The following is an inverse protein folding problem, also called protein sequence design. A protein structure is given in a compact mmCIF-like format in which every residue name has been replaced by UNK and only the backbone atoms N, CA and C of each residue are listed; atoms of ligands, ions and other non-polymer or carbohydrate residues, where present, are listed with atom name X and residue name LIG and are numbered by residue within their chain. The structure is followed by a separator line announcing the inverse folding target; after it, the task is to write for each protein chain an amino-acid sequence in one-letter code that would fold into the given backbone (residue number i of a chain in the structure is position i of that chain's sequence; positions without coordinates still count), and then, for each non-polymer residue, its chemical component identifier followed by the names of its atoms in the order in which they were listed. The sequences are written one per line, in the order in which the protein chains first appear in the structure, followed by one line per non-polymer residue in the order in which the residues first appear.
data_IF_084714005492
#
_entry.id   IF_084714005492
#
_cell.length_a   1.000
_cell.length_b   1.000
_cell.length_c   1.000
_cell.angle_alpha   90.00
_cell.angle_beta   90.00
_cell.angle_gamma   90.00
#
_symmetry.space_group_name_H-M   'P 1'
#
loop_
_entity.id
_entity.type
_entity.pdbx_description
1 polymer ?
#
# COMPACT_ATOMS: atom_id res chain seq x y z
N UNK A 1 -15.57 -11.63 12.76
CA UNK A 1 -15.64 -10.26 12.81
C UNK A 1 -14.50 -9.29 12.54
N UNK A 2 -14.07 -8.85 11.38
CA UNK A 2 -13.17 -8.42 11.00
C UNK A 2 -12.95 -6.95 11.34
N UNK A 3 -11.49 -6.66 11.67
CA UNK A 3 -11.60 -5.37 12.57
C UNK A 3 -11.06 -4.36 10.95
N UNK A 4 -11.09 -4.99 10.28
CA UNK A 4 -10.33 -4.11 8.55
C UNK A 4 -11.66 -3.70 8.74
N UNK A 5 -12.84 -4.08 7.81
CA UNK A 5 -14.24 -3.93 7.47
C UNK A 5 -14.71 -2.98 8.47
N UNK A 6 -14.69 -3.27 9.38
CA UNK A 6 -14.99 -2.04 10.78
C UNK A 6 -14.32 -0.67 10.61
N UNK A 7 -12.84 -1.11 10.54
CA UNK A 7 -12.40 0.23 10.43
C UNK A 7 -12.70 1.10 9.21
N UNK A 8 -13.23 0.35 7.91
CA UNK A 8 -13.51 0.87 6.57
C UNK A 8 -14.78 1.68 6.81
N UNK A 9 -15.63 0.81 7.71
CA UNK A 9 -16.97 1.45 7.65
C UNK A 9 -17.18 2.92 8.65
N UNK A 10 -17.00 2.39 9.41
CA UNK A 10 -16.00 4.30 9.97
C UNK A 10 -15.59 5.33 9.49
N UNK A 11 -14.43 5.10 8.63
CA UNK A 11 -13.56 5.88 7.58
C UNK A 11 -14.33 6.63 6.55
N UNK A 12 -15.98 5.68 5.77
CA UNK A 12 -16.73 5.39 5.10
C UNK A 12 -17.54 6.68 5.73
N UNK A 13 -18.02 6.42 7.18
CA UNK A 13 -19.50 6.88 7.71
C UNK A 13 -18.84 8.40 7.83
N UNK A 14 -17.69 8.68 8.26
CA UNK A 14 -16.64 10.14 8.44
C UNK A 14 -16.41 10.55 7.30
N UNK A 15 -16.25 10.23 5.88
CA UNK A 15 -16.28 10.75 4.87
C UNK A 15 -17.89 11.56 4.40
N UNK A 16 -18.71 10.99 4.41
CA UNK A 16 -19.94 11.18 4.19
C UNK A 16 -20.64 12.07 5.48
N UNK A 17 -19.90 12.69 6.45
CA UNK A 17 -20.72 12.97 7.76
C UNK A 17 -21.80 12.42 8.45
N UNK A 18 -21.67 11.18 7.99
CA UNK A 18 -22.48 10.19 9.15
C UNK A 18 -22.38 10.26 10.04
N UNK A 19 -23.25 10.09 11.26
CA UNK A 19 -23.10 9.92 12.57
C UNK A 19 -23.70 8.18 12.96
N UNK A 20 -23.82 8.46 14.51
CA UNK A 20 -24.12 6.81 14.98
C UNK A 20 -25.84 6.29 14.41
N UNK A 21 -26.66 7.23 14.05
CA UNK A 21 -28.05 7.01 14.27
C UNK A 21 -28.26 6.63 12.44
N UNK A 22 -27.74 7.71 12.04
CA UNK A 22 -27.80 7.36 10.35
C UNK A 22 -27.00 5.77 9.60
N UNK A 23 -25.99 5.90 11.08
CA UNK A 23 -25.07 4.51 10.26
C UNK A 23 -25.85 3.08 11.12
N UNK A 24 -26.67 3.30 11.98
CA UNK A 24 -27.48 2.43 12.36
C UNK A 24 -28.66 1.90 11.49
N UNK A 25 -29.56 3.18 10.82
CA UNK A 25 -30.32 3.19 9.75
C UNK A 25 -30.11 2.20 8.89
N UNK A 26 -29.14 2.63 7.91
CA UNK A 26 -27.82 2.57 6.93
C UNK A 26 -28.03 0.66 7.20
N UNK A 27 -27.47 0.23 8.16
CA UNK A 27 -27.14 -1.10 8.86
C UNK A 27 -28.58 -1.94 8.63
N UNK A 28 -29.64 -1.65 9.28
CA UNK A 28 -30.75 -2.11 9.20
C UNK A 28 -30.86 -2.26 7.96
N UNK A 29 -31.25 -1.09 7.33
CA UNK A 29 -31.81 -1.17 5.67
C UNK A 29 -30.94 -2.17 4.61
N UNK A 30 -29.89 -1.95 5.15
CA UNK A 30 -28.85 -3.31 4.32
C UNK A 30 -29.04 -4.76 5.07
N UNK A 31 -28.70 -4.89 6.40
CA UNK A 31 -28.34 -6.38 6.56
C UNK A 31 -29.49 -6.95 7.36
N UNK A 32 -30.55 -5.76 8.33
CA UNK A 32 -31.40 -6.17 8.85
C UNK A 32 -30.77 -6.10 10.26
N UNK A 33 -29.75 -6.03 10.87
CA UNK A 33 -28.96 -5.70 12.09
C UNK A 33 -28.58 -3.86 12.34
N UNK A 34 -28.83 -3.47 13.59
CA UNK A 34 -28.41 -2.34 14.12
C UNK A 34 -26.93 -2.48 14.69
N UNK A 35 -26.13 -3.31 14.69
CA UNK A 35 -25.08 -3.42 15.15
C UNK A 35 -23.85 -4.39 13.89
N UNK A 36 -22.38 -3.73 13.94
CA UNK A 36 -22.04 -4.66 13.33
C UNK A 36 -20.82 -5.80 13.92
N UNK A 37 -21.11 -6.15 15.25
CA UNK A 37 -20.57 -7.10 16.47
C UNK A 37 -21.58 -8.00 15.81
N UNK A 38 -22.75 -7.67 15.45
CA UNK A 38 -23.77 -8.96 14.91
C UNK A 38 -23.83 -9.32 13.72
N UNK A 39 -22.87 -8.27 12.88
CA UNK A 39 -23.06 -8.79 11.44
C UNK A 39 -21.80 -9.94 11.18
N UNK A 40 -21.64 -10.88 9.85
CA UNK A 40 -20.93 -11.49 9.36
C UNK A 40 -19.95 -10.43 8.30
N UNK A 41 -18.77 -11.44 8.04
CA UNK A 41 -18.20 -10.24 7.14
C UNK A 41 -19.00 -10.38 5.41
N UNK A 42 -19.81 -11.21 5.22
CA UNK A 42 -20.89 -10.16 4.18
C UNK A 42 -21.30 -9.50 4.55
N UNK A 43 -22.00 -9.43 5.52
CA UNK A 43 -23.37 -8.00 5.31
C UNK A 43 -22.62 -6.69 6.05
N UNK A 44 -20.79 -6.50 6.63
CA UNK A 44 -20.28 -5.52 6.02
C UNK A 44 -19.89 -5.68 5.16
N UNK A 45 -19.47 -5.94 3.88
CA UNK A 45 -18.88 -5.89 2.61
C UNK A 45 -20.71 -5.25 2.03
N UNK A 46 -21.58 -5.60 2.30
CA UNK A 46 -22.88 -4.91 1.61
C UNK A 46 -22.96 -3.66 2.31
N UNK A 47 -22.64 -3.59 3.62
CA UNK A 47 -22.47 -1.85 4.02
C UNK A 47 -21.57 -1.23 3.40
N UNK A 48 -20.60 -1.47 3.19
CA UNK A 48 -19.39 -0.92 2.58
C UNK A 48 -19.74 -0.42 1.08
N UNK A 49 -20.42 -1.60 0.09
CA UNK A 49 -20.70 -0.95 -0.95
C UNK A 49 -21.79 -0.11 -0.99
N UNK A 50 -22.84 -0.30 -0.25
CA UNK A 50 -24.02 1.01 -0.35
C UNK A 50 -23.26 2.19 0.03
N UNK A 51 -22.18 2.52 1.47
CA UNK A 51 -21.22 3.59 1.31
C UNK A 51 -21.04 3.90 0.26
N UNK A 52 -20.11 3.11 -0.21
CA UNK A 52 -19.40 3.43 -1.65
C UNK A 52 -20.39 3.88 -2.36
N UNK A 53 -21.23 3.44 -3.04
CA UNK A 53 -22.65 4.08 -3.23
C UNK A 53 -23.10 5.64 -3.49
N UNK A 54 -22.80 5.60 -1.79
CA UNK A 54 -23.22 7.00 -1.42
C UNK A 54 -22.27 7.93 -1.46
N UNK A 55 -21.18 7.78 -2.08
CA UNK A 55 -19.79 8.36 -2.00
C UNK A 55 -18.46 8.57 -0.59
N UNK A 56 -18.86 7.46 -0.08
CA UNK A 56 -18.21 7.64 1.06
C UNK A 56 -16.90 6.25 0.74
N UNK A 57 -16.62 6.10 -0.46
CA UNK A 57 -15.40 5.61 -0.85
C UNK A 57 -14.47 5.95 -0.33
N UNK A 58 -13.44 5.05 0.14
CA UNK A 58 -12.36 5.46 0.66
C UNK A 58 -11.55 6.43 -0.93
N UNK A 59 -11.55 8.27 -1.24
CA UNK A 59 -10.22 7.79 -2.00
C UNK A 59 -9.07 7.56 -2.53
N UNK A 60 -8.87 7.34 -3.74
CA UNK A 60 -8.02 6.07 -4.22
C UNK A 60 -6.88 7.25 -3.90
N UNK A 61 -5.84 7.11 -2.39
CA UNK A 61 -4.73 7.99 -2.44
C UNK A 61 -3.93 7.49 -3.89
N UNK A 62 -3.95 9.28 -4.27
CA UNK A 62 -3.49 9.29 -5.95
C UNK A 62 -2.47 8.15 -6.41
N UNK A 63 -2.86 7.59 -7.74
CA UNK A 63 -1.87 6.94 -7.76
C UNK A 63 -0.92 7.41 -8.34
N UNK A 64 0.44 6.76 -7.42
CA UNK A 64 1.68 7.27 -7.40
C UNK A 64 1.93 7.13 -8.76
N UNK A 65 3.13 8.41 -9.69
CA UNK A 65 3.51 8.28 -10.73
C UNK A 65 4.11 7.31 -11.13
N UNK A 66 4.21 6.83 -12.31
CA UNK A 66 5.04 5.24 -12.80
C UNK A 66 5.76 5.24 -12.53
N UNK A 67 6.72 4.31 -11.94
CA UNK A 67 7.89 4.51 -11.94
C UNK A 67 8.55 4.89 -13.47
N UNK A 68 9.60 5.57 -13.55
CA UNK A 68 9.94 5.88 -14.87
C UNK A 68 11.12 4.45 -15.63
N UNK A 69 11.50 3.53 -14.53
CA UNK A 69 11.62 2.04 -15.72
C UNK A 69 10.63 1.20 -14.67
N UNK A 70 10.22 -0.04 -15.56
CA UNK A 70 9.26 -0.91 -14.66
C UNK A 70 9.93 -2.00 -14.41
N UNK A 71 11.34 -1.93 -14.76
CA UNK A 71 12.28 -3.07 -13.93
C UNK A 71 13.18 -2.60 -12.65
N UNK A 72 12.76 -1.07 -12.41
CA UNK A 72 13.38 -0.52 -10.92
C UNK A 72 11.99 -1.12 -9.85
N UNK A 73 11.03 -0.58 -10.23
CA UNK A 73 9.66 -1.46 -9.33
C UNK A 73 9.34 -2.73 -9.71
N UNK A 74 10.37 -3.79 -10.27
CA UNK A 74 10.28 -5.11 -10.14
C UNK A 74 10.87 -5.19 -9.02
N UNK A 75 12.56 -4.71 -9.17
CA UNK A 75 13.47 -5.19 -7.83
C UNK A 75 12.96 -4.65 -6.56
N UNK A 76 11.80 -3.63 -6.43
CA UNK A 76 11.71 -3.15 -5.29
C UNK A 76 11.07 -4.31 -4.75
N UNK A 77 10.01 -4.61 -5.45
CA UNK A 77 8.72 -6.03 -5.22
C UNK A 77 9.70 -6.73 -5.03
N UNK A 78 10.95 -7.65 -5.50
CA UNK A 78 11.24 -8.74 -4.79
C UNK A 78 12.01 -8.64 -4.02
N UNK A 79 12.78 -7.55 -3.23
CA UNK A 79 12.92 -7.06 -2.52
C UNK A 79 12.02 -7.24 -0.87
N UNK A 80 10.92 -6.39 -1.07
CA UNK A 80 9.76 -6.26 -0.35
C UNK A 80 9.13 -8.14 0.17
N UNK A 81 9.19 -8.48 -0.93
CA UNK A 81 8.75 -10.07 -1.26
C UNK A 81 9.33 -11.22 -0.17
N UNK A 82 10.74 -10.75 -0.13
CA UNK A 82 12.33 -11.40 0.58
C UNK A 82 11.86 -11.08 2.11
N UNK A 83 11.53 -9.84 2.07
CA UNK A 83 11.49 -9.03 3.39
C UNK A 83 10.18 -9.89 4.33
N UNK A 84 9.36 -9.66 3.41
CA UNK A 84 8.05 -10.68 4.18
C UNK A 84 8.17 -11.82 4.51
N UNK A 85 9.12 -12.85 3.38
CA UNK A 85 9.41 -14.21 4.00
C UNK A 85 9.87 -14.02 5.20
N UNK A 86 10.98 -12.63 5.85
CA UNK A 86 11.92 -13.05 6.69
C UNK A 86 13.35 -13.12 6.37
N UNK A 87 13.78 -13.34 5.01
CA UNK A 87 14.91 -13.59 4.71
C UNK A 87 15.76 -12.29 4.29
N UNK A 88 15.26 -11.10 5.52
CA UNK A 88 16.17 -9.98 4.69
C UNK A 88 16.09 -9.50 6.71
N UNK A 89 17.19 -9.41 6.91
CA UNK A 89 18.12 -8.46 8.35
C UNK A 89 17.10 -6.87 8.21
N UNK A 90 17.09 -6.38 7.05
CA UNK A 90 16.98 -5.02 6.93
C UNK A 90 15.91 -4.71 5.43
N UNK A 91 14.59 -5.14 5.84
CA UNK A 91 13.15 -5.33 4.38
C UNK A 91 12.96 -3.58 3.50
N UNK A 92 14.48 -2.81 3.90
CA UNK A 92 13.70 -1.26 3.40
C UNK A 92 14.76 -1.18 2.14
N UNK A 93 14.52 0.22 1.62
CA UNK A 93 15.74 0.89 0.83
C UNK A 93 16.89 0.69 1.09
N UNK A 94 17.34 1.28 2.00
CA UNK A 94 18.80 1.20 2.77
C UNK A 94 19.40 -0.31 2.55
N UNK A 95 18.21 -1.35 2.90
CA UNK A 95 19.05 -3.01 3.08
C UNK A 95 19.22 -2.91 1.64
N UNK A 96 18.31 -3.01 0.52
CA UNK A 96 18.44 -3.02 -0.58
C UNK A 96 20.08 -2.25 -1.36
N UNK A 97 19.96 -0.96 -1.15
CA UNK A 97 21.20 -0.60 -1.61
C UNK A 97 22.34 -1.00 -1.09
N UNK A 98 22.70 -1.08 0.27
CA UNK A 98 23.55 -1.86 1.15
C UNK A 98 23.70 -3.29 0.17
N UNK A 99 23.05 -4.04 0.41
CA UNK A 99 23.20 -5.65 -0.49
C UNK A 99 23.76 -5.54 -1.72
N UNK A 100 22.96 -4.10 -2.64
CA UNK A 100 23.71 -4.20 -4.26
C UNK A 100 25.11 -3.62 -4.02
N UNK A 101 25.57 -2.45 -2.85
CA UNK A 101 26.95 -2.02 -2.59
C UNK A 101 27.93 -3.21 -2.42
N UNK A 102 27.48 -4.07 -1.21
CA UNK A 102 28.46 -4.82 -1.24
C UNK A 102 28.28 -6.26 -2.36
N UNK A 103 27.61 -6.27 -3.00
CA UNK A 103 28.16 -7.32 -4.25
C UNK A 103 28.53 -7.02 -5.78
N UNK A 104 28.66 -5.28 -5.37
CA UNK A 104 29.00 -5.12 -6.64
C UNK A 104 30.36 -3.72 -7.03
N UNK A 105 30.67 -3.49 -5.34
CA UNK A 105 31.68 -1.67 -5.45
C UNK A 105 33.22 -2.71 -5.58
N UNK A 106 32.81 -4.22 -5.04
CA UNK A 106 34.61 -4.72 -5.83
C UNK A 106 34.98 -4.94 -7.20
N UNK A 107 33.84 -5.25 -7.73
CA UNK A 107 33.33 -5.28 -9.19
C UNK A 107 33.48 -4.48 -10.13
N UNK A 108 33.07 -3.27 -9.63
CA UNK A 108 33.08 -2.18 -10.73
C UNK A 108 33.56 -1.18 -10.87
N UNK A 109 34.94 -1.19 -9.92
CA UNK A 109 35.44 -0.08 -9.32
C UNK A 109 35.42 1.30 -9.40
N UNK A 110 33.38 1.49 -9.28
CA UNK A 110 33.16 2.83 -8.55
C UNK A 110 31.78 2.72 -8.20
N UNK A 111 31.43 3.48 -7.04
CA UNK A 111 30.65 3.34 -5.98
C UNK A 111 28.78 2.88 -7.26
N UNK A 112 28.70 2.06 -7.21
CA UNK A 112 26.55 2.08 -7.48
C UNK A 112 25.89 2.77 -7.14
N UNK A 113 25.47 3.59 -8.52
CA UNK A 113 24.62 4.61 -8.09
C UNK A 113 23.19 4.22 -7.47
N UNK A 114 22.76 4.75 -6.53
CA UNK A 114 21.16 4.66 -5.80
C UNK A 114 20.22 4.16 -6.51
N UNK A 115 20.12 3.01 -6.45
CA UNK A 115 19.06 2.25 -7.61
C UNK A 115 17.48 3.37 -7.51
N UNK A 116 17.49 4.18 -6.91
CA UNK A 116 16.43 5.28 -7.12
C UNK A 116 16.92 6.18 -8.38
N UNK A 117 18.33 6.20 -8.21
CA UNK A 117 19.04 7.38 -8.95
C UNK A 117 19.10 6.77 -10.28
N UNK A 118 18.81 5.66 -10.21
CA UNK A 118 18.98 4.92 -12.36
C UNK A 118 17.98 5.10 -12.95
N UNK A 119 17.38 6.30 -12.77
CA UNK A 119 16.57 6.76 -13.90
C UNK A 119 16.67 6.77 -15.27
N UNK A 120 18.12 6.68 -15.53
CA UNK A 120 18.87 7.12 -17.10
C UNK A 120 19.31 5.43 -17.56
N UNK A 121 18.93 5.13 -18.30
CA UNK A 121 19.57 3.76 -18.64
C UNK A 121 21.33 3.88 -19.15
N UNK A 122 21.65 4.82 -19.44
CA UNK A 122 22.69 5.63 -19.55
C UNK A 122 23.41 6.36 -18.81
N UNK A 123 23.19 6.38 -17.49
CA UNK A 123 23.91 6.93 -16.64
C UNK A 123 24.55 6.19 -15.62
N UNK A 124 25.31 4.88 -15.94
CA UNK A 124 25.59 3.69 -14.67
C UNK A 124 26.97 4.54 -13.83
N UNK A 125 27.63 5.35 -14.42
CA UNK A 125 29.19 5.75 -13.78
C UNK A 125 28.92 7.13 -13.81
N UNK A 126 29.48 7.51 -11.98
CA UNK A 126 29.43 8.81 -11.74
C UNK A 126 31.03 9.13 -12.37
N UNK A 127 31.47 9.56 -13.16
CA UNK A 127 32.75 10.34 -13.29
C UNK A 127 33.07 10.84 -12.62
N UNK A 128 33.69 10.63 -11.37
CA UNK A 128 34.57 12.12 -10.20
C UNK A 128 35.60 12.74 -11.32
N UNK A 129 35.75 14.07 -11.53
CA UNK A 129 37.16 14.68 -11.68
C UNK A 129 37.89 15.10 -10.98
#
# INVERSE_FOLDING_TARGET
MSRTLQRAIFASCRTLGLGQEERRDLQLAVTGQDSLSQMDDAQMRAVLTRLDEMGGGAKRRGTRPAAPRADLRYVHVLWRLLGEDGALERPGRAGLNAFIRSRFEGKWQSVPIDIDSLRDAGRGISTER
#
